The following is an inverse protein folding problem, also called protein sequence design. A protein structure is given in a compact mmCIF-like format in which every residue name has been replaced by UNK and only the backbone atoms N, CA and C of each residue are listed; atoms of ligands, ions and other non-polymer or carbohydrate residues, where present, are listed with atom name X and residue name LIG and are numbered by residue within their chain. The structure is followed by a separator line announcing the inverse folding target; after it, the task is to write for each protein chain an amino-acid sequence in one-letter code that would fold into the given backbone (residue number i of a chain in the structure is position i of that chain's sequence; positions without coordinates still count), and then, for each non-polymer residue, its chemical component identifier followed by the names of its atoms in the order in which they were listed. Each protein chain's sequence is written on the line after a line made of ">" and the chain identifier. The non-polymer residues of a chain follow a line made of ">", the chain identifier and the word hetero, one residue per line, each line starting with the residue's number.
data_IF_124353341838
#
_entry.id   IF_124353341838
#
_cell.length_a   1.000
_cell.length_b   1.000
_cell.length_c   1.000
_cell.angle_alpha   90.00
_cell.angle_beta   90.00
_cell.angle_gamma   90.00
#
_symmetry.space_group_name_H-M   'P 1'
#
loop_
_entity.id
_entity.type
_entity.pdbx_description
1 polymer ?
#
# COMPACT_ATOMS: atom_id res chain seq x y z
N UNK A 1 -15.86 63.18 -10.03
CA UNK A 1 -16.61 62.39 -11.21
C UNK A 1 -15.07 61.24 -11.51
N UNK A 2 -15.36 60.07 -10.85
CA UNK A 2 -14.95 59.47 -11.44
C UNK A 2 -13.33 58.87 -11.71
N UNK A 3 -12.39 58.32 -10.79
CA UNK A 3 -11.07 57.93 -10.81
C UNK A 3 -11.77 56.24 -11.03
N UNK A 4 -10.84 55.65 -12.30
CA UNK A 4 -11.27 54.62 -12.58
C UNK A 4 -10.13 53.78 -12.51
N UNK A 5 -10.39 52.96 -11.20
CA UNK A 5 -9.30 51.77 -10.79
C UNK A 5 -9.92 50.48 -11.64
N UNK A 6 -8.15 50.33 -12.37
CA UNK A 6 -7.61 49.13 -13.43
C UNK A 6 -7.25 47.72 -12.09
N UNK A 7 -7.98 47.18 -11.77
CA UNK A 7 -7.63 45.82 -10.91
C UNK A 7 -7.16 44.80 -12.31
N UNK A 8 -5.70 44.42 -12.55
CA UNK A 8 -5.20 43.59 -12.81
C UNK A 8 -5.30 42.45 -11.94
N UNK A 9 -6.39 41.55 -12.11
CA UNK A 9 -6.04 40.59 -11.40
C UNK A 9 -4.93 39.29 -12.42
N UNK A 10 -3.89 39.24 -11.82
CA UNK A 10 -2.63 38.54 -12.35
C UNK A 10 -3.04 36.75 -11.53
N UNK A 11 -3.56 36.30 -12.71
CA UNK A 11 -4.07 34.80 -12.00
C UNK A 11 -2.92 33.81 -12.62
N UNK A 12 -2.07 33.94 -11.82
CA UNK A 12 -0.83 32.84 -11.62
C UNK A 12 -1.29 31.33 -11.80
N UNK A 13 -1.53 30.90 -12.68
CA UNK A 13 -2.06 29.31 -12.77
C UNK A 13 -0.52 29.01 -12.49
N UNK A 14 -0.49 27.90 -11.73
CA UNK A 14 0.38 27.04 -11.26
C UNK A 14 0.44 25.91 -12.89
N UNK A 15 0.77 26.26 -14.39
CA UNK A 15 0.85 25.09 -14.76
C UNK A 15 1.45 23.92 -14.00
N UNK A 16 1.31 22.90 -13.67
CA UNK A 16 2.02 21.98 -13.06
C UNK A 16 2.16 20.74 -14.55
N UNK A 17 2.59 21.23 -14.97
CA UNK A 17 3.83 20.51 -16.01
C UNK A 17 4.74 19.58 -15.16
N UNK A 18 4.88 19.30 -14.00
CA UNK A 18 5.41 18.16 -13.16
C UNK A 18 4.95 16.66 -14.30
N UNK A 19 5.96 16.04 -14.42
CA UNK A 19 5.37 14.46 -15.08
C UNK A 19 4.83 14.27 -13.21
N UNK A 20 3.85 13.41 -13.33
CA UNK A 20 2.84 12.80 -12.17
C UNK A 20 3.64 11.39 -11.86
N UNK A 21 4.68 11.63 -12.37
CA UNK A 21 5.42 9.73 -12.40
C UNK A 21 6.24 10.35 -11.16
N UNK A 22 7.05 8.80 -10.44
CA UNK A 22 7.35 8.92 -9.03
C UNK A 22 8.56 9.55 -9.51
N UNK A 23 9.55 10.06 -9.17
CA UNK A 23 11.10 11.16 -9.74
C UNK A 23 11.23 11.93 -8.72
N UNK A 24 10.80 11.55 -7.28
CA UNK A 24 11.60 11.85 -6.00
C UNK A 24 11.07 11.08 -5.00
N UNK A 25 11.66 11.06 -3.89
CA UNK A 25 11.92 10.27 -2.45
C UNK A 25 10.52 10.57 -2.33
N UNK A 26 9.95 11.69 -2.08
CA UNK A 26 8.67 12.36 -1.46
C UNK A 26 7.39 11.54 -2.21
N UNK A 27 7.51 11.73 -3.47
CA UNK A 27 6.61 10.73 -4.25
C UNK A 27 6.52 9.24 -3.95
N UNK A 28 7.71 9.02 -4.14
CA UNK A 28 7.76 7.33 -3.80
C UNK A 28 6.78 7.53 -2.30
N UNK A 29 7.77 8.46 -1.01
CA UNK A 29 6.88 7.70 0.04
C UNK A 29 5.47 7.44 -0.03
N UNK A 30 4.74 8.67 -0.78
CA UNK A 30 3.31 9.07 -1.32
C UNK A 30 2.72 7.82 -2.02
N UNK A 31 3.39 7.21 -3.03
CA UNK A 31 3.07 5.72 -3.52
C UNK A 31 3.03 4.85 -2.62
N UNK A 32 3.87 4.46 -1.49
CA UNK A 32 3.87 3.64 -0.43
C UNK A 32 2.36 3.77 0.53
N UNK A 33 2.27 5.68 0.81
CA UNK A 33 1.04 5.55 1.81
C UNK A 33 -0.48 5.66 1.30
N UNK A 34 -0.34 5.66 -0.11
CA UNK A 34 -2.08 4.98 -0.76
C UNK A 34 -2.25 3.64 -0.31
N UNK A 35 -0.84 2.41 -0.39
CA UNK A 35 -1.05 0.96 0.05
C UNK A 35 -0.97 0.58 1.13
N UNK A 36 -0.15 1.79 2.28
CA UNK A 36 -0.02 1.04 3.76
C UNK A 36 -1.11 0.55 3.86
N UNK A 37 -2.66 0.70 3.84
CA UNK A 37 -3.83 0.36 4.54
C UNK A 37 -4.46 -1.46 3.68
N UNK A 38 -3.69 -1.36 2.56
CA UNK A 38 -3.73 -2.95 1.46
C UNK A 38 -2.82 -3.24 2.22
N UNK A 39 -1.82 -2.97 3.10
CA UNK A 39 -1.02 -4.62 3.65
C UNK A 39 -1.95 -4.84 4.83
N UNK A 40 -2.28 -4.36 5.93
CA UNK A 40 -3.45 -4.51 6.73
C UNK A 40 -4.59 -5.26 5.78
N UNK A 41 -5.33 -4.70 5.08
CA UNK A 41 -6.19 -5.79 4.23
C UNK A 41 -5.64 -7.24 4.21
N UNK A 42 -4.65 -6.99 2.82
CA UNK A 42 -4.04 -8.18 2.79
C UNK A 42 -3.79 -9.28 4.01
N UNK A 43 -2.87 -9.44 4.83
CA UNK A 43 -2.81 -9.37 6.52
C UNK A 43 -4.02 -10.39 7.08
N UNK A 44 -5.24 -9.54 6.65
CA UNK A 44 -6.43 -10.09 7.65
C UNK A 44 -7.12 -10.80 5.95
N UNK A 45 -6.90 -10.64 5.40
CA UNK A 45 -7.31 -11.63 3.63
C UNK A 45 -6.52 -13.08 3.92
N UNK A 46 -5.46 -12.76 4.43
CA UNK A 46 -4.41 -14.14 4.63
C UNK A 46 -4.28 -14.95 5.45
N UNK A 47 -5.18 -14.38 6.97
CA UNK A 47 -5.99 -15.44 8.23
C UNK A 47 -6.78 -15.63 7.47
N UNK A 48 -7.77 -15.21 6.60
CA UNK A 48 -9.21 -15.58 5.98
C UNK A 48 -9.03 -16.74 5.01
N UNK A 49 -7.93 -16.66 4.07
CA UNK A 49 -7.42 -17.95 3.61
C UNK A 49 -7.18 -18.93 4.03
N UNK A 50 -6.04 -18.98 5.09
CA UNK A 50 -5.64 -19.92 6.05
C UNK A 50 -6.61 -20.62 6.90
N UNK A 51 -7.75 -19.88 7.42
CA UNK A 51 -8.83 -20.51 8.09
C UNK A 51 -9.95 -21.67 7.12
N UNK A 52 -9.78 -20.79 5.52
CA UNK A 52 -10.35 -21.67 4.96
C UNK A 52 -9.84 -22.84 3.73
N UNK A 53 -8.68 -22.96 4.13
CA UNK A 53 -7.49 -24.09 3.55
C UNK A 53 -7.33 -25.04 4.68
N UNK A 54 -7.41 -26.50 3.59
CA UNK A 54 -7.12 -27.38 4.28
C UNK A 54 -5.41 -27.86 3.85
N UNK A 55 -4.58 -26.83 3.65
CA UNK A 55 -2.99 -26.15 2.67
C UNK A 55 -2.54 -25.85 3.05
N UNK A 56 -1.34 -25.69 2.68
CA UNK A 56 -0.58 -24.41 2.77
C UNK A 56 -0.93 -23.15 1.80
N UNK A 57 -1.28 -24.17 0.87
CA UNK A 57 -1.85 -22.83 -0.54
C UNK A 57 -3.31 -22.64 0.03
N UNK A 58 -3.24 -21.18 0.25
CA UNK A 58 -4.80 -20.35 0.68
C UNK A 58 -5.65 -20.64 -0.76
N UNK A 59 -7.20 -20.39 -0.45
CA UNK A 59 -7.98 -20.23 -1.59
C UNK A 59 -8.28 -18.94 -2.26
N UNK A 60 -7.84 -18.27 -2.62
CA UNK A 60 -8.50 -16.84 -2.88
C UNK A 60 -9.31 -15.94 -2.18
N UNK A 61 -8.87 -15.15 -1.92
CA UNK A 61 -9.32 -13.91 -0.77
C UNK A 61 -9.44 -12.46 -1.23
N UNK A 62 -10.66 -12.33 -1.06
CA UNK A 62 -10.79 -10.70 -1.88
C UNK A 62 -11.67 -9.74 -0.72
N UNK A 63 -11.25 -8.77 -1.00
CA UNK A 63 -11.85 -7.60 -0.41
C UNK A 63 -12.06 -5.65 -1.29
N UNK A 64 -12.81 -5.27 -1.42
CA UNK A 64 -13.13 -3.82 -1.66
C UNK A 64 -11.79 -2.83 -1.12
N UNK A 65 -11.34 -1.97 -2.07
CA UNK A 65 -11.02 -0.63 -1.48
C UNK A 65 -11.75 0.13 -0.33
N UNK A 66 -11.39 0.95 0.13
CA UNK A 66 -12.43 2.24 1.16
C UNK A 66 -13.25 2.73 0.11
N UNK A 67 -12.40 3.10 -0.54
CA UNK A 67 -13.18 4.10 -1.87
C UNK A 67 -13.30 3.39 -3.35
N UNK A 68 -12.51 2.70 -3.65
CA UNK A 68 -12.60 1.78 -4.87
C UNK A 68 -11.98 0.58 -5.31
N UNK A 69 -13.07 -0.12 -6.27
CA UNK A 69 -11.85 -1.20 -6.94
C UNK A 69 -11.51 -2.50 -5.84
N UNK A 70 -10.79 -3.53 -6.25
CA UNK A 70 -10.46 -4.88 -6.00
C UNK A 70 -9.26 -4.89 -5.24
N UNK A 71 -9.33 -5.49 -3.97
CA UNK A 71 -7.67 -6.47 -3.54
C UNK A 71 -7.94 -8.04 -3.36
N UNK A 72 -7.18 -8.91 -4.23
CA UNK A 72 -7.12 -10.24 -4.48
C UNK A 72 -5.98 -11.03 -3.85
N UNK A 73 -6.24 -11.39 -3.10
CA UNK A 73 -4.94 -12.11 -2.50
C UNK A 73 -4.79 -13.72 -2.88
N UNK A 74 -3.60 -14.47 -2.86
CA UNK A 74 -3.81 -15.67 -2.83
C UNK A 74 -2.14 -15.85 -2.72
N UNK A 75 -2.16 -17.15 -3.05
CA UNK A 75 -0.31 -17.62 -2.11
C UNK A 75 -0.58 -18.64 -0.79
N UNK A 76 0.17 -18.55 -0.22
CA UNK A 76 0.71 -19.52 0.69
C UNK A 76 0.73 -19.11 2.56
N UNK A 77 0.04 -19.67 3.14
CA UNK A 77 0.22 -19.63 5.21
C UNK A 77 0.53 -20.56 5.35
N UNK A 78 1.64 -20.77 6.43
CA UNK A 78 2.07 -21.74 7.27
C UNK A 78 0.64 -22.37 8.24
N UNK A 79 0.96 -24.01 7.68
CA UNK A 79 -0.06 -24.86 8.45
C UNK A 79 0.26 -25.09 9.59
N UNK A 80 -0.37 -25.78 11.01
CA UNK A 80 -0.13 -25.84 12.29
C UNK A 80 -0.78 -25.07 13.36
N UNK A 81 -0.78 -25.44 14.92
CA UNK A 81 -0.96 -24.82 15.55
C UNK A 81 -0.26 -23.56 16.05
N UNK A 82 1.31 -23.16 15.62
CA UNK A 82 1.50 -22.57 16.07
C UNK A 82 1.52 -21.03 16.02
N UNK A 83 1.72 -20.59 17.32
CA UNK A 83 1.72 -18.72 17.05
C UNK A 83 2.62 -17.96 16.50
N UNK A 84 3.18 -18.54 15.74
CA UNK A 84 4.19 -18.49 14.66
C UNK A 84 4.19 -18.42 12.79
N UNK A 85 3.66 -17.70 12.00
CA UNK A 85 3.39 -17.52 11.23
C UNK A 85 3.79 -17.22 10.13
N UNK A 86 4.60 -17.57 8.99
CA UNK A 86 4.69 -17.05 7.70
C UNK A 86 3.64 -17.33 6.59
N UNK A 87 3.62 -16.01 6.23
CA UNK A 87 2.92 -15.29 4.71
C UNK A 87 3.43 -15.25 3.43
N UNK A 88 3.23 -16.00 2.37
CA UNK A 88 3.61 -15.64 1.10
C UNK A 88 2.83 -15.61 -0.06
N UNK A 89 2.54 -13.84 0.20
CA UNK A 89 0.98 -13.63 -0.85
C UNK A 89 1.59 -12.81 -1.71
N UNK A 90 0.54 -13.17 -2.71
CA UNK A 90 0.40 -12.22 -4.23
C UNK A 90 -1.03 -11.35 -3.66
N UNK A 91 -0.21 -10.14 -4.44
CA UNK A 91 -1.25 -9.30 -3.76
C UNK A 91 -1.93 -9.03 -5.59
N UNK A 92 -3.28 -8.93 -5.83
CA UNK A 92 -3.36 -8.71 -7.14
C UNK A 92 -4.45 -7.15 -6.87
N UNK A 93 -4.34 -6.76 -7.56
CA UNK A 93 -5.18 -5.11 -7.38
C UNK A 93 -6.04 -4.70 -9.12
N UNK A 94 -7.15 -4.31 -8.64
CA UNK A 94 -7.73 -3.63 -10.37
C UNK A 94 -8.70 -2.58 -9.75
N UNK A 95 -8.37 -1.19 -10.41
CA UNK A 95 -8.76 -0.23 -9.81
C UNK A 95 -8.78 0.10 -8.40
N UNK A 96 -7.72 -0.54 -7.30
CA UNK A 96 -7.88 -0.27 -6.09
C UNK A 96 -7.88 0.82 -5.29
N UNK A 97 -8.29 1.84 -4.28
CA UNK A 97 -8.17 3.10 -4.16
C UNK A 97 -8.88 2.84 -2.32
N UNK A 98 -7.82 2.91 -1.08
CA UNK A 98 -8.18 3.31 -0.31
C UNK A 98 -9.11 4.87 0.09
N UNK A 99 -8.67 5.48 -0.88
CA UNK A 99 -9.39 6.90 -1.12
C UNK A 99 -8.22 8.25 -0.93
N UNK A 100 -8.02 9.32 -0.67
CA UNK A 100 -7.60 10.53 -0.06
C UNK A 100 -6.61 10.10 0.89
N UNK A 101 -5.23 10.27 1.14
CA UNK A 101 -4.42 10.13 1.55
C UNK A 101 -3.76 11.23 2.19
N UNK A 102 -4.00 11.74 3.16
CA UNK A 102 -3.13 12.71 3.89
C UNK A 102 -1.81 12.83 3.93
N UNK A 103 -0.96 13.56 3.09
CA UNK A 103 0.39 13.57 3.01
C UNK A 103 1.00 14.23 4.65
N UNK A 104 0.45 15.50 4.83
CA UNK A 104 0.92 16.71 6.09
C UNK A 104 -0.29 17.41 6.40
N UNK A 105 -0.49 18.03 6.85
CA UNK A 105 -1.66 19.22 7.53
C UNK A 105 -1.83 20.45 6.96
N UNK A 106 -0.44 20.56 5.81
CA UNK A 106 -0.38 22.10 5.14
C UNK A 106 -0.44 21.12 3.86
N UNK A 107 -0.42 19.99 3.48
CA UNK A 107 -0.54 19.81 1.80
C UNK A 107 -2.09 19.20 1.06
N UNK A 108 -2.36 19.06 -0.08
CA UNK A 108 -3.39 18.65 -0.31
C UNK A 108 -2.93 17.38 -0.29
N UNK A 109 -4.46 16.24 -0.04
CA UNK A 109 -4.44 15.11 0.00
C UNK A 109 -4.28 14.15 -1.10
N UNK A 110 -3.37 13.43 -1.38
CA UNK A 110 -3.24 12.54 -3.02
C UNK A 110 -3.95 11.25 -3.04
N UNK A 111 -4.92 11.43 -3.66
CA UNK A 111 -5.91 10.26 -4.80
C UNK A 111 -5.03 9.32 -5.13
N UNK A 112 -4.74 8.41 -5.16
CA UNK A 112 -3.78 7.17 -6.08
C UNK A 112 -4.60 6.24 -6.10
N UNK A 113 -4.91 5.45 -7.65
CA UNK A 113 -5.44 4.00 -7.81
C UNK A 113 -4.90 3.58 -8.32
N UNK A 114 -4.44 2.34 -7.72
CA UNK A 114 -3.83 1.06 -8.44
C UNK A 114 -4.42 -0.46 -8.78
N UNK A 115 -2.96 -0.58 -9.97
CA UNK A 115 -3.74 -1.99 -10.22
C UNK A 115 -2.55 -3.12 -9.94
N UNK A 116 -2.50 -4.20 -10.76
CA UNK A 116 -1.65 -5.03 -10.44
C UNK A 116 -1.70 -5.98 -12.36
N UNK A 117 -0.51 -6.80 -12.22
CA UNK A 117 -0.69 -7.59 -13.16
C UNK A 117 -1.61 -8.13 -13.27
N UNK A 118 -2.91 -9.26 -14.04
CA UNK A 118 -3.74 -9.87 -13.77
C UNK A 118 -2.73 -11.63 -13.86
N UNK A 119 -1.83 -12.05 -14.22
CA UNK A 119 -1.05 -13.16 -13.77
C UNK A 119 -0.79 -13.47 -12.28
N UNK A 120 -1.01 -14.10 -11.17
CA UNK A 120 -0.50 -14.31 -10.34
C UNK A 120 0.83 -14.42 -10.04
N UNK A 121 1.61 -14.80 -10.99
CA UNK A 121 2.97 -15.24 -10.77
C UNK A 121 3.72 -13.71 -10.70
N UNK A 122 3.12 -13.04 -11.77
CA UNK A 122 3.63 -11.55 -11.82
C UNK A 122 2.95 -10.71 -11.12
N UNK A 123 2.11 -10.93 -10.15
CA UNK A 123 1.85 -9.59 -8.89
C UNK A 123 2.70 -9.73 -7.82
N UNK A 124 3.01 -8.51 -7.00
CA UNK A 124 3.61 -8.27 -6.14
C UNK A 124 3.53 -9.15 -4.90
N UNK A 125 4.82 -9.44 -4.72
CA UNK A 125 5.20 -10.32 -3.23
C UNK A 125 4.61 -9.82 -2.17
N UNK A 126 4.12 -10.10 -1.05
CA UNK A 126 3.86 -10.12 0.36
C UNK A 126 4.64 -10.84 0.66
N UNK A 127 5.92 -11.18 1.22
CA UNK A 127 6.04 -12.02 2.20
C UNK A 127 6.20 -11.31 3.73
N UNK A 128 5.15 -11.86 5.18
CA UNK A 128 5.24 -11.56 6.20
C UNK A 128 6.08 -12.81 6.92
N UNK A 129 6.51 -12.58 8.39
CA UNK A 129 6.97 -13.39 9.31
C UNK A 129 6.01 -12.86 10.79
N UNK A 130 5.41 -13.74 11.03
CA UNK A 130 4.28 -12.96 12.25
C UNK A 130 5.04 -14.13 13.32
N UNK A 131 5.54 -13.20 14.09
CA UNK A 131 5.75 -13.67 15.74
C UNK A 131 4.67 -13.71 16.80
N UNK A 132 3.83 -14.78 17.95
CA UNK A 132 3.39 -14.46 19.01
C UNK A 132 2.11 -14.28 18.81
N UNK A 133 0.99 -14.19 17.92
CA UNK A 133 0.19 -14.14 17.19
C UNK A 133 -0.80 -14.11 18.77
N UNK A 134 -1.66 -13.88 19.12
CA UNK A 134 -2.23 -12.37 18.08
C UNK A 134 -1.78 -10.95 18.92
N UNK A 135 -0.74 -10.91 19.43
CA UNK A 135 0.21 -10.19 20.07
C UNK A 135 1.79 -10.43 19.38
N UNK A 136 2.14 -9.25 19.35
CA UNK A 136 4.13 -9.45 19.24
C UNK A 136 4.15 -8.73 18.09
N UNK A 137 5.43 -9.36 17.38
CA UNK A 137 5.97 -8.42 16.26
C UNK A 137 5.64 -9.41 14.76
N UNK A 138 5.75 -8.87 13.63
CA UNK A 138 6.30 -9.07 12.36
C UNK A 138 7.10 -8.49 11.51
N UNK A 139 7.96 -9.31 10.62
CA UNK A 139 8.51 -8.25 9.49
C UNK A 139 8.46 -9.26 8.21
N UNK A 140 8.03 -8.35 7.36
CA UNK A 140 8.00 -8.75 5.63
C UNK A 140 8.84 -7.75 4.60
N UNK A 141 8.57 -8.30 3.45
CA UNK A 141 8.95 -7.97 2.15
C UNK A 141 8.14 -7.95 1.33
N UNK A 142 7.78 -6.28 0.63
CA UNK A 142 6.56 -6.28 -0.29
C UNK A 142 7.85 -6.04 -2.09
N UNK A 143 7.79 -6.65 -2.86
CA UNK A 143 8.16 -6.32 -4.03
C UNK A 143 7.60 -6.61 -5.12
N UNK A 144 7.38 -5.92 -6.44
CA UNK A 144 6.67 -6.08 -7.20
C UNK A 144 6.51 -4.84 -7.90
N UNK A 145 5.50 -4.83 -9.29
CA UNK A 145 5.33 -3.85 -9.75
C UNK A 145 3.65 -3.29 -9.54
N UNK A 146 3.84 -2.06 -9.75
CA UNK A 146 2.07 -1.62 -9.09
C UNK A 146 2.11 -0.35 -10.52
N UNK A 147 0.93 -0.13 -11.18
CA UNK A 147 0.26 0.83 -12.54
C UNK A 147 -0.34 1.11 -11.41
N UNK A 148 0.11 2.77 -11.94
CA UNK A 148 -1.03 3.94 -10.73
C UNK A 148 -1.26 4.62 -11.25
N UNK A 149 -2.41 5.48 -11.20
CA UNK A 149 -3.46 6.74 -12.04
C UNK A 149 -3.66 7.62 -10.61
N UNK A 150 -4.17 8.94 -10.71
CA UNK A 150 -4.69 9.85 -10.00
C UNK A 150 -3.15 10.72 -10.19
N UNK A 151 -3.10 11.08 -9.07
CA UNK A 151 -2.49 12.15 -8.74
C UNK A 151 -0.71 12.01 -8.64
N UNK A 152 -0.35 10.39 -8.93
CA UNK A 152 0.61 9.71 -9.05
C UNK A 152 -0.29 8.36 -10.31
N UNK A 153 1.02 8.47 -11.20
CA UNK A 153 0.65 7.77 -12.52
C UNK A 153 2.45 6.92 -12.86
N UNK A 154 1.81 5.78 -13.51
CA UNK A 154 2.58 5.47 -14.06
C UNK A 154 3.15 4.15 -13.61
N UNK A 155 4.14 3.42 -13.85
CA UNK A 155 4.90 2.31 -13.27
C UNK A 155 5.55 2.17 -12.25
N UNK A 156 5.65 1.96 -10.93
CA UNK A 156 6.73 1.72 -9.93
C UNK A 156 6.72 0.38 -9.52
N UNK A 157 7.88 -0.10 -9.27
CA UNK A 157 8.63 -1.74 -8.41
C UNK A 157 8.61 -0.78 -7.74
N UNK A 158 7.83 -1.35 -6.49
CA UNK A 158 8.53 -1.45 -5.14
C UNK A 158 9.35 -2.64 -4.56
N UNK A 159 10.12 -1.93 -3.71
CA UNK A 159 11.24 -3.42 -2.86
C UNK A 159 11.58 -2.61 -1.60
N UNK A 160 10.09 -3.13 -1.03
CA UNK A 160 10.34 -2.49 0.51
C UNK A 160 10.64 -3.64 1.63
N UNK A 161 11.04 -3.29 2.58
CA UNK A 161 11.04 -4.04 3.78
C UNK A 161 9.96 -3.21 5.02
N UNK A 162 9.22 -4.48 5.45
CA UNK A 162 8.36 -3.95 6.57
C UNK A 162 9.07 -4.67 8.31
N UNK A 163 8.48 -3.97 9.08
CA UNK A 163 8.59 -4.05 10.66
C UNK A 163 7.99 -3.48 11.33
N UNK A 164 7.08 -4.12 12.10
CA UNK A 164 6.06 -4.05 13.61
C UNK A 164 5.54 -4.60 14.27
N UNK A 165 4.42 -4.00 15.07
CA UNK A 165 4.02 -5.50 16.04
C UNK A 165 2.57 -5.20 15.00
N UNK A 166 2.10 -6.60 16.13
CA UNK A 166 0.77 -6.82 15.66
C UNK A 166 -0.18 -6.90 17.08
N UNK A 167 -1.29 -6.72 17.33
CA UNK A 167 -2.33 -6.66 18.02
C UNK A 167 -3.37 -7.67 17.67
N UNK A 168 -4.25 -7.90 18.84
CA UNK A 168 -5.76 -8.70 18.52
C UNK A 168 -6.80 -7.04 18.25
N UNK A 169 -7.70 -7.08 17.33
CA UNK A 169 -7.95 -5.90 16.44
C UNK A 169 -10.07 -6.01 17.37
N UNK A 170 -10.14 -7.48 18.28
CA UNK A 170 -11.28 -7.13 19.44
C UNK A 170 -12.36 -7.87 18.77
N UNK A 171 -12.14 -8.44 17.66
CA UNK A 171 -12.93 -9.50 16.88
C UNK A 171 -12.28 -10.91 16.64
N UNK A 172 -11.44 -11.33 17.28
CA UNK A 172 -10.39 -12.30 17.36
C UNK A 172 -9.90 -12.52 16.07
N UNK A 173 -9.26 -11.02 15.38
CA UNK A 173 -8.51 -11.33 14.34
C UNK A 173 -6.91 -10.04 14.60
N UNK A 174 -6.19 -10.58 13.97
CA UNK A 174 -4.85 -10.13 13.84
C UNK A 174 -4.56 -8.80 12.94
N UNK A 175 -4.55 -7.69 13.66
CA UNK A 175 -3.80 -6.28 12.68
C UNK A 175 -2.72 -5.80 13.63
N UNK A 176 -2.35 -4.94 12.07
CA UNK A 176 -1.03 -4.51 12.56
C UNK A 176 -1.17 -3.13 13.90
N UNK A 177 -0.38 -3.09 14.96
CA UNK A 177 -0.81 -2.02 15.46
C UNK A 177 -0.14 -0.45 15.19
N UNK A 178 -1.17 0.54 15.30
CA UNK A 178 -1.13 2.04 14.65
C UNK A 178 0.03 2.49 15.16
N UNK A 179 1.04 2.89 14.18
CA UNK A 179 1.84 3.92 15.28
C UNK A 179 3.29 2.83 15.38
N UNK A 180 3.62 1.71 15.29
CA UNK A 180 4.65 1.01 15.28
C UNK A 180 5.08 -0.09 14.12
N UNK A 181 4.56 0.79 12.63
CA UNK A 181 5.25 -0.30 11.60
C UNK A 181 6.57 0.51 10.45
N UNK A 182 7.12 0.76 10.97
CA UNK A 182 8.56 1.07 10.02
C UNK A 182 8.63 0.09 8.45
N UNK A 183 8.60 0.90 7.47
CA UNK A 183 8.71 0.77 6.30
C UNK A 183 10.00 1.20 5.37
N UNK A 184 10.67 0.73 5.16
CA UNK A 184 11.79 0.92 4.56
C UNK A 184 12.13 0.10 3.12
N UNK A 185 13.21 0.92 1.98
CA UNK A 185 13.48 0.34 0.61
C UNK A 185 13.39 1.85 -0.62
N UNK A 186 13.08 0.74 -1.52
CA UNK A 186 13.61 1.81 -2.95
C UNK A 186 11.84 1.41 -3.63
N UNK A 187 11.47 2.75 -4.47
CA UNK A 187 10.83 2.60 -5.63
C UNK A 187 11.40 3.24 -6.85
N UNK A 188 11.12 2.32 -7.66
CA UNK A 188 12.02 2.57 -8.96
C UNK A 188 10.42 2.74 -9.44
N UNK A 189 11.25 3.67 -10.79
CA UNK A 189 10.36 4.68 -11.60
C UNK A 189 11.08 4.71 -12.73
N UNK A 190 11.19 4.52 -14.04
CA UNK A 190 11.75 4.69 -15.64
C UNK A 190 13.27 4.43 -14.69
N UNK A 191 13.53 5.32 -15.12
CA UNK A 191 15.48 5.09 -14.68
C UNK A 191 16.46 5.73 -13.40
N UNK A 192 14.97 6.15 -12.69
CA UNK A 192 14.84 6.61 -11.44
C UNK A 192 14.67 5.50 -10.57
N UNK A 193 15.70 5.94 -8.88
CA UNK A 193 15.21 4.41 -8.06
C UNK A 193 15.16 5.35 -6.67
N UNK A 194 14.46 6.06 -5.93
CA UNK A 194 14.13 6.67 -4.70
C UNK A 194 13.56 6.00 -3.48
N UNK A 195 14.26 6.65 -2.47
CA UNK A 195 13.94 6.15 -0.92
C UNK A 195 12.52 6.22 -0.49
N UNK A 196 12.25 5.21 0.11
CA UNK A 196 11.18 5.00 0.87
C UNK A 196 11.46 4.78 2.47
N UNK A 197 11.21 5.89 3.43
CA UNK A 197 11.20 6.00 4.84
C UNK A 197 10.31 6.43 5.08
N UNK A 198 8.95 5.57 6.11
CA UNK A 198 7.62 6.03 6.63
C UNK A 198 7.38 5.21 8.04
N UNK A 199 7.15 5.35 8.79
CA UNK A 199 6.31 5.13 10.43
C UNK A 199 4.50 5.40 10.34
N UNK A 200 4.13 4.25 10.49
CA UNK A 200 2.26 3.92 10.42
C UNK A 200 2.27 3.51 11.36
#
# INVERSE_FOLDING_TARGET
>A
MSVVAISCLLSVGLVGCGDDEVSSDEQARRAYLGLDESISKSLQLGFAGFNAASSANIPPQSGAGDAAGTLLITGQVDQGSSDNKGMRLRVGMTGYSDGEIAVSEDEDPVNITYATNASTEAQPELTLQLRNIPGGTFTGELKGDFDMTGDLKGKVTLNLTLTGEIEDDGTGKVRRTSGATRVTGTATSGDGTYNVDVTR
#
